data_IF_408652522830
#
_entry.id   IF_408652522830
#
_cell.length_a   1.000
_cell.length_b   1.000
_cell.length_c   1.000
_cell.angle_alpha   90.00
_cell.angle_beta   90.00
_cell.angle_gamma   90.00
#
_symmetry.space_group_name_H-M   'P 1'
#
loop_
_entity.id
_entity.type
_entity.pdbx_description
1 polymer ?
#
# COMPACT_ATOMS: atom_id res chain seq x y z
N UNK A 1 9.80 -6.80 20.80
CA UNK A 1 10.69 -6.25 19.53
C UNK A 1 9.34 -5.92 18.38
N UNK A 2 9.74 -4.87 18.17
CA UNK A 2 9.12 -4.48 17.24
C UNK A 2 9.28 -5.33 16.17
N UNK A 3 8.26 -5.93 15.31
CA UNK A 3 8.40 -6.30 14.15
C UNK A 3 8.12 -5.65 13.11
N UNK A 4 9.13 -5.81 12.43
CA UNK A 4 9.34 -4.94 11.03
C UNK A 4 7.88 -5.15 9.92
N UNK A 5 7.95 -4.08 9.40
CA UNK A 5 6.13 -4.35 8.95
C UNK A 5 6.32 -5.05 7.54
N UNK A 6 5.54 -6.32 8.32
CA UNK A 6 5.33 -7.32 7.32
C UNK A 6 4.52 -6.81 6.12
N UNK A 7 5.11 -7.48 5.58
CA UNK A 7 4.91 -6.78 3.75
C UNK A 7 3.45 -7.80 3.41
N UNK A 8 2.29 -6.92 3.57
CA UNK A 8 0.64 -7.34 3.87
C UNK A 8 1.15 -8.52 2.36
N UNK A 9 1.60 -8.16 1.63
CA UNK A 9 1.19 -8.70 0.33
C UNK A 9 1.99 -10.00 -0.19
N UNK A 10 3.30 -10.00 0.83
CA UNK A 10 3.98 -11.20 0.38
C UNK A 10 3.32 -12.04 1.39
N UNK A 11 2.81 -12.14 3.08
CA UNK A 11 2.00 -12.49 3.49
C UNK A 11 0.50 -13.54 2.63
N UNK A 12 -0.01 -12.68 2.06
CA UNK A 12 -0.96 -12.99 1.23
C UNK A 12 -0.40 -13.88 0.34
N UNK A 13 0.62 -13.86 -0.72
CA UNK A 13 1.30 -14.94 -1.88
C UNK A 13 1.85 -15.90 -1.19
N UNK A 14 2.49 -15.96 0.47
CA UNK A 14 2.74 -17.21 0.65
C UNK A 14 1.54 -17.90 1.15
N UNK A 15 0.54 -17.12 1.74
CA UNK A 15 -0.93 -17.94 1.73
C UNK A 15 -1.17 -18.66 1.31
N UNK A 16 -1.40 -18.23 -0.34
CA UNK A 16 -2.35 -18.31 -1.51
C UNK A 16 -1.25 -19.35 -1.97
N UNK A 17 -0.03 -19.45 -1.67
CA UNK A 17 0.70 -20.20 -2.14
C UNK A 17 0.75 -22.04 -1.27
N UNK A 18 0.66 -21.63 -0.26
CA UNK A 18 0.29 -23.39 0.45
C UNK A 18 -1.38 -23.65 0.73
N UNK A 19 -2.23 -22.75 0.14
CA UNK A 19 -3.66 -23.41 -0.30
C UNK A 19 -3.40 -23.62 -1.26
N UNK A 20 -2.63 -23.24 -2.29
CA UNK A 20 -2.93 -24.05 -3.69
C UNK A 20 -1.93 -25.22 -3.70
N UNK A 21 -1.03 -25.49 -2.83
CA UNK A 21 -0.11 -26.71 -2.42
C UNK A 21 -1.26 -27.73 -1.30
N UNK A 22 -2.73 -27.37 -1.62
CA UNK A 22 -3.58 -28.25 -0.78
C UNK A 22 -3.74 -28.17 0.58
N UNK A 23 -2.79 -27.21 1.41
CA UNK A 23 -2.65 -27.04 2.29
C UNK A 23 -4.06 -26.54 3.22
N UNK A 24 -4.49 -27.33 4.36
CA UNK A 24 -6.11 -26.63 4.92
C UNK A 24 -5.27 -25.31 5.58
N UNK A 25 -6.32 -24.12 5.28
CA UNK A 25 -6.48 -22.97 6.00
C UNK A 25 -5.68 -22.93 7.86
N UNK A 26 -6.20 -23.77 8.38
CA UNK A 26 -5.84 -23.43 9.73
C UNK A 26 -4.57 -23.76 9.22
N UNK A 27 -3.54 -24.67 8.69
CA UNK A 27 -2.05 -25.31 8.86
C UNK A 27 -1.62 -24.29 8.09
N UNK A 28 -2.20 -23.88 7.04
CA UNK A 28 -1.22 -22.86 6.31
C UNK A 28 -1.14 -21.23 7.55
N UNK A 29 -2.05 -21.22 8.26
CA UNK A 29 -2.53 -19.98 9.20
C UNK A 29 -1.10 -20.19 10.24
N UNK A 30 -1.01 -21.55 10.74
CA UNK A 30 0.22 -21.78 11.60
C UNK A 30 1.52 -21.79 10.95
N UNK A 31 1.74 -22.19 9.77
CA UNK A 31 2.84 -21.94 9.27
C UNK A 31 3.73 -20.90 9.13
N UNK A 32 2.54 -19.95 8.28
CA UNK A 32 2.82 -18.39 8.48
C UNK A 32 3.11 -18.03 10.34
N UNK A 33 2.28 -18.48 10.65
CA UNK A 33 2.49 -17.76 12.40
C UNK A 33 4.10 -18.23 12.90
N UNK A 34 4.88 -19.17 12.66
CA UNK A 34 5.92 -19.96 12.56
C UNK A 34 6.69 -18.78 11.49
N UNK A 35 6.98 -18.64 10.90
CA UNK A 35 7.57 -18.00 9.51
C UNK A 35 7.97 -16.23 9.79
N UNK A 36 6.53 -16.16 10.49
CA UNK A 36 7.01 -14.54 11.02
C UNK A 36 7.09 -14.26 12.20
N UNK A 37 7.11 -15.40 13.24
CA UNK A 37 7.27 -15.27 14.64
C UNK A 37 5.95 -14.56 15.38
N UNK A 38 4.83 -14.80 14.84
CA UNK A 38 3.84 -13.99 15.14
C UNK A 38 3.53 -14.34 16.37
N UNK A 39 3.53 -13.88 17.52
CA UNK A 39 2.37 -13.96 18.82
C UNK A 39 1.40 -14.15 18.47
N UNK A 40 0.61 -12.60 17.72
CA UNK A 40 -0.59 -12.57 17.78
C UNK A 40 -1.58 -13.60 16.73
N UNK A 41 -1.11 -13.86 16.05
CA UNK A 41 -1.05 -15.43 14.81
C UNK A 41 -0.96 -16.39 15.56
N UNK A 42 -0.23 -16.76 16.27
CA UNK A 42 -0.04 -18.32 17.49
C UNK A 42 -1.62 -17.92 17.68
N UNK A 43 -1.52 -17.07 18.81
CA UNK A 43 -2.91 -16.91 19.76
C UNK A 43 -3.97 -17.46 18.74
N UNK A 44 -4.05 -16.97 17.65
CA UNK A 44 -5.43 -16.96 16.69
C UNK A 44 -5.81 -18.37 16.14
N UNK A 45 -4.15 -19.18 15.98
CA UNK A 45 -4.08 -20.33 15.96
C UNK A 45 -4.80 -21.89 16.79
N UNK A 46 -4.50 -21.10 18.24
CA UNK A 46 -4.42 -21.79 19.22
C UNK A 46 -6.26 -21.40 19.40
N UNK A 47 -6.44 -20.40 18.95
CA UNK A 47 -7.86 -20.24 19.85
C UNK A 47 -8.95 -20.96 18.37
N UNK A 48 -8.42 -20.94 17.36
CA UNK A 48 -9.54 -21.89 16.06
C UNK A 48 -8.99 -23.23 16.85
N UNK A 49 -7.90 -23.86 17.11
CA UNK A 49 -7.72 -25.23 17.39
C UNK A 49 -8.74 -25.93 18.59
N UNK A 50 -8.69 -25.06 19.48
CA UNK A 50 -9.81 -25.32 20.47
C UNK A 50 -10.94 -24.97 20.12
N UNK A 51 -11.54 -24.82 19.28
CA UNK A 51 -13.09 -24.62 18.28
C UNK A 51 -13.68 -23.46 18.60
N UNK A 52 -12.80 -22.29 18.89
CA UNK A 52 -13.58 -20.79 18.89
C UNK A 52 -13.89 -20.31 17.24
N UNK A 53 -15.00 -19.94 17.54
CA UNK A 53 -15.44 -18.99 16.06
C UNK A 53 -14.44 -18.14 15.72
N UNK A 54 -14.77 -18.51 14.10
CA UNK A 54 -13.58 -17.13 13.45
C UNK A 54 -13.65 -15.96 13.99
N UNK A 55 -14.66 -15.56 14.48
CA UNK A 55 -14.71 -13.75 14.83
C UNK A 55 -13.62 -13.76 16.24
N UNK A 56 -14.40 -14.75 17.29
CA UNK A 56 -13.88 -14.73 18.64
C UNK A 56 -12.50 -15.19 18.09
N UNK A 57 -11.56 -15.60 17.41
CA UNK A 57 -10.43 -16.60 17.55
C UNK A 57 -9.68 -14.84 17.03
N UNK A 58 -9.53 -14.65 16.37
CA UNK A 58 -9.32 -12.69 16.01
C UNK A 58 -9.33 -11.62 16.67
N UNK A 59 -9.80 -12.13 17.87
CA UNK A 59 -10.09 -10.75 18.88
C UNK A 59 -8.81 -10.30 19.64
N UNK A 60 -8.49 -9.58 20.06
CA UNK A 60 -7.34 -8.54 20.48
C UNK A 60 -6.18 -8.01 19.27
N UNK A 61 -4.97 -8.17 19.92
CA UNK A 61 -3.70 -7.59 18.97
C UNK A 61 -3.93 -7.96 17.47
N UNK A 62 -4.04 -9.11 17.36
CA UNK A 62 -4.29 -9.52 15.90
C UNK A 62 -5.89 -8.97 14.81
N UNK A 63 -6.41 -8.37 15.40
CA UNK A 63 -7.62 -8.13 14.48
C UNK A 63 -7.16 -6.63 14.32
N UNK A 64 -5.88 -6.00 14.84
CA UNK A 64 -5.94 -4.64 13.81
C UNK A 64 -4.61 -4.74 12.81
N UNK A 65 -3.35 -5.78 12.80
CA UNK A 65 -2.65 -5.84 12.36
C UNK A 65 -2.93 -6.80 11.17
N UNK A 66 -3.89 -7.86 11.04
CA UNK A 66 -3.94 -8.92 10.30
C UNK A 66 -5.12 -9.18 9.92
N UNK A 67 -6.23 -7.88 9.59
CA UNK A 67 -7.00 -7.41 9.00
C UNK A 67 -7.75 -8.14 8.03
N UNK A 68 -6.56 -7.43 6.84
CA UNK A 68 -6.98 -8.53 5.52
C UNK A 68 -6.96 -9.88 5.65
N UNK A 69 -5.67 -10.18 6.03
CA UNK A 69 -5.53 -11.81 6.41
C UNK A 69 -6.55 -12.25 6.69
N UNK A 70 -7.51 -11.86 7.95
CA UNK A 70 -8.50 -12.25 8.54
C UNK A 70 -9.59 -12.53 7.56
N UNK A 71 -9.76 -11.42 6.49
CA UNK A 71 -11.13 -11.31 5.79
C UNK A 71 -10.64 -12.48 4.22
N UNK A 72 -9.70 -11.94 4.06
CA UNK A 72 -9.27 -13.15 2.79
C UNK A 72 -8.80 -14.30 3.16
N UNK A 73 -8.87 -14.98 4.37
CA UNK A 73 -9.54 -16.34 4.68
C UNK A 73 -10.65 -16.44 5.25
N UNK A 74 -11.39 -15.74 5.60
CA UNK A 74 -12.60 -16.37 6.02
C UNK A 74 -13.67 -17.31 5.27
N UNK A 75 -13.56 -16.51 3.74
CA UNK A 75 -14.73 -17.77 2.96
C UNK A 75 -13.99 -19.28 3.04
N UNK A 76 -12.65 -19.23 2.76
CA UNK A 76 -11.64 -20.53 2.96
C UNK A 76 -12.21 -21.23 4.18
N UNK A 77 -11.88 -21.00 5.39
CA UNK A 77 -12.11 -21.50 6.90
C UNK A 77 -13.87 -21.43 6.82
N UNK A 78 -14.91 -21.19 6.64
CA UNK A 78 -16.12 -21.27 6.95
C UNK A 78 -16.59 -22.10 5.71
N UNK A 79 -16.59 -21.31 4.69
CA UNK A 79 -17.16 -22.12 3.33
C UNK A 79 -15.92 -23.43 2.61
N UNK A 80 -15.35 -24.02 3.26
CA UNK A 80 -14.63 -25.06 2.77
C UNK A 80 -13.85 -24.52 0.85
N UNK A 81 -14.35 -23.27 0.45
CA UNK A 81 -13.91 -23.11 -0.89
C UNK A 81 -12.69 -22.23 -0.54
N UNK A 82 -11.56 -22.63 -1.82
CA UNK A 82 -10.41 -22.16 -2.11
C UNK A 82 -10.23 -21.05 -2.35
N UNK A 83 -10.10 -19.68 -1.74
CA UNK A 83 -10.20 -18.22 -1.62
C UNK A 83 -8.57 -17.93 -2.18
N UNK A 84 -7.94 -18.84 -3.08
CA UNK A 84 -6.69 -18.69 -3.46
C UNK A 84 -7.07 -17.27 -4.54
N UNK A 85 -7.93 -17.11 -5.27
CA UNK A 85 -8.15 -15.78 -6.17
C UNK A 85 -8.04 -14.84 -5.73
N UNK A 86 -9.20 -14.84 -4.41
CA UNK A 86 -9.13 -13.57 -3.80
C UNK A 86 -8.25 -13.27 -2.78
N UNK A 87 -7.64 -14.15 -2.26
CA UNK A 87 -5.65 -13.79 -1.59
C UNK A 87 -4.89 -13.25 -2.60
N UNK A 88 -4.85 -14.05 -4.00
CA UNK A 88 -4.14 -13.04 -5.20
C UNK A 88 -4.59 -11.52 -5.44
N UNK A 89 -5.87 -11.73 -5.83
CA UNK A 89 -6.47 -9.80 -5.59
C UNK A 89 -6.05 -9.16 -5.00
N UNK A 90 -6.11 -9.88 -3.89
CA UNK A 90 -5.58 -8.57 -2.58
C UNK A 90 -4.17 -8.47 -2.37
N UNK A 91 -3.62 -9.36 -2.70
CA UNK A 91 -2.08 -9.23 -2.64
C UNK A 91 -1.38 -7.86 -4.28
N UNK A 92 -2.11 -8.50 -4.72
CA UNK A 92 -1.99 -7.24 -6.28
C UNK A 92 -2.91 -5.85 -6.28
N UNK A 93 -3.52 -6.00 -5.23
CA UNK A 93 -4.39 -4.41 -5.23
C UNK A 93 -3.31 -3.99 -4.23
N UNK A 94 -2.22 -4.60 -2.83
CA UNK A 94 -1.89 -4.15 -2.32
C UNK A 94 -0.68 -3.47 -2.67
N UNK A 95 0.17 -4.26 -3.90
CA UNK A 95 1.14 -3.53 -4.83
C UNK A 95 1.07 -2.77 -5.46
N UNK A 96 0.03 -2.58 -6.05
CA UNK A 96 -0.54 -1.11 -7.13
C UNK A 96 -0.88 -0.21 -5.97
N UNK A 97 -1.08 -0.51 -4.63
CA UNK A 97 -1.31 1.27 -3.94
C UNK A 97 -0.09 1.48 -3.90
N UNK A 98 0.82 0.67 -3.41
CA UNK A 98 2.00 0.85 -2.99
C UNK A 98 2.87 1.65 -4.06
N UNK A 99 3.13 1.04 -5.58
CA UNK A 99 3.95 1.69 -6.35
C UNK A 99 2.40 3.43 -6.42
N UNK A 100 1.36 3.03 -6.87
CA UNK A 100 0.74 4.94 -6.65
C UNK A 100 1.06 5.23 -5.62
N UNK A 101 1.45 5.01 -4.62
CA UNK A 101 1.83 5.67 -3.30
C UNK A 101 3.42 6.87 -3.52
N UNK A 102 4.22 5.69 -4.46
CA UNK A 102 5.50 5.91 -4.74
C UNK A 102 5.44 7.19 -5.57
N UNK A 103 4.66 6.88 -6.89
CA UNK A 103 4.33 7.84 -8.10
C UNK A 103 3.73 8.98 -7.56
N UNK A 104 2.79 9.41 -6.97
CA UNK A 104 2.52 10.32 -6.15
C UNK A 104 3.71 10.95 -5.24
N UNK A 105 4.53 10.48 -4.65
CA UNK A 105 5.39 11.14 -3.67
C UNK A 105 6.59 11.86 -5.12
N UNK A 106 7.04 11.05 -6.25
CA UNK A 106 7.77 11.04 -6.98
C UNK A 106 7.04 12.58 -8.35
N UNK A 107 5.71 12.49 -8.02
CA UNK A 107 5.11 13.66 -8.73
C UNK A 107 5.28 15.05 -8.38
N UNK A 108 4.98 14.62 -6.85
CA UNK A 108 5.05 16.15 -5.95
C UNK A 108 6.46 16.83 -6.14
N UNK A 109 7.46 15.56 -6.16
CA UNK A 109 8.69 16.46 -6.26
C UNK A 109 8.90 16.66 -7.44
N UNK A 110 8.45 16.84 -8.82
CA UNK A 110 8.33 16.96 -9.93
C UNK A 110 7.62 18.64 -10.11
N UNK A 111 6.89 19.01 -9.10
CA UNK A 111 6.42 20.16 -9.25
C UNK A 111 7.01 20.81 -8.55
N UNK A 112 7.47 20.15 -7.18
CA UNK A 112 7.88 21.03 -6.81
C UNK A 112 9.55 22.06 -7.50
N UNK A 113 9.96 21.23 -8.10
CA UNK A 113 11.42 21.44 -8.39
C UNK A 113 10.89 22.44 -9.91
N UNK A 114 9.63 22.62 -10.69
CA UNK A 114 9.39 23.14 -11.63
C UNK A 114 8.85 24.94 -11.43
N UNK A 115 7.60 24.66 -10.22
CA UNK A 115 7.33 26.38 -9.66
C UNK A 115 8.24 26.84 -9.48
N UNK A 116 9.33 26.69 -8.75
CA UNK A 116 9.78 28.02 -8.54
C UNK A 116 11.27 28.60 -9.70
N UNK A 117 11.11 27.57 -10.47
CA UNK A 117 12.14 28.15 -11.92
C UNK A 117 11.22 28.76 -12.42
N UNK A 118 9.86 28.64 -12.69
CA UNK A 118 8.79 29.41 -13.46
C UNK A 118 8.43 30.74 -13.27
N UNK A 119 8.47 30.95 -11.30
CA UNK A 119 8.33 32.15 -11.11
C UNK A 119 9.44 32.95 -10.73
N UNK A 120 11.01 32.31 -10.97
CA UNK A 120 11.93 33.22 -11.02
C UNK A 120 12.07 33.59 -12.83
N UNK A 121 11.40 32.80 -13.80
CA UNK A 121 11.85 32.85 -15.32
C UNK A 121 11.21 34.18 -15.88
N UNK A 122 9.66 34.21 -15.15
CA UNK A 122 8.40 35.31 -15.46
C UNK A 122 9.17 37.08 -15.38
N UNK A 123 9.61 37.24 -14.08
CA UNK A 123 9.86 38.45 -13.82
C UNK A 123 10.99 38.83 -15.08
N UNK A 124 11.93 37.62 -15.58
CA UNK A 124 13.31 37.94 -15.81
C UNK A 124 13.00 38.27 -17.01
N UNK A 125 11.79 37.56 -17.98
CA UNK A 125 11.02 37.64 -19.38
C UNK A 125 11.02 39.04 -19.48
N UNK A 126 9.85 39.51 -18.71
CA UNK A 126 9.09 41.24 -18.76
C UNK A 126 10.36 41.92 -18.55
N UNK A 127 11.08 41.84 -17.70
CA UNK A 127 12.26 43.13 -17.54
C UNK A 127 13.23 43.13 -18.81
N UNK A 128 13.98 41.84 -19.52
CA UNK A 128 14.38 41.71 -20.57
C UNK A 128 14.27 41.90 -21.83
N UNK A 129 12.55 41.68 -21.76
CA UNK A 129 12.16 41.42 -23.54
C UNK A 129 11.00 42.40 -23.21
N UNK A 130 10.03 42.40 -22.40
CA UNK A 130 8.99 43.55 -22.42
C UNK A 130 9.22 44.91 -22.28
N UNK A 131 9.88 45.41 -21.07
CA UNK A 131 10.73 46.57 -20.68
C UNK A 131 11.22 47.45 -21.74
N UNK A 132 12.37 46.91 -22.75
CA UNK A 132 13.36 47.69 -23.52
C UNK A 132 11.99 47.58 -25.05
N UNK A 133 11.16 46.94 -25.24
CA UNK A 133 10.34 47.42 -26.12
C UNK A 133 9.46 48.43 -25.95
N UNK A 134 8.81 48.38 -25.14
CA UNK A 134 8.07 49.95 -24.58
C UNK A 134 8.62 51.27 -24.46
N UNK A 135 10.18 50.97 -24.09
CA UNK A 135 10.93 52.13 -23.87
C UNK A 135 11.54 52.16 -25.41
N UNK A 136 11.51 51.80 -26.33
CA UNK A 136 11.75 51.86 -27.93
C UNK A 136 10.56 52.57 -28.37
N UNK A 137 9.51 52.09 -27.92
CA UNK A 137 8.08 52.72 -28.22
C UNK A 137 7.51 53.54 -28.13
N UNK A 138 8.19 54.31 -26.65
CA UNK A 138 7.74 55.66 -26.26
C UNK A 138 8.13 57.47 -27.45
N UNK A 139 9.55 56.96 -27.35
CA UNK A 139 9.95 58.37 -28.38
C UNK A 139 9.16 58.28 -29.81
N UNK A 140 8.48 57.50 -30.45
CA UNK A 140 7.82 57.68 -31.47
C UNK A 140 5.97 57.61 -31.34
N UNK A 141 5.53 58.05 -30.33
CA UNK A 141 4.39 58.67 -29.48
C UNK A 141 4.60 59.99 -29.23
N UNK A 142 5.67 60.66 -28.78
CA UNK A 142 5.73 61.63 -28.34
C UNK A 142 6.22 62.61 -29.64
N UNK A 143 6.75 62.07 -30.47
CA UNK A 143 6.95 63.15 -31.48
C UNK A 143 5.85 63.57 -32.57
#
# INVERSE_FOLDING_TARGET
ADAAPVDTALVLELLAAQLRAGLAPLAALGTLAEALNSRPLHAVCQRLQMGSGWGSAWSGPAAGTFNELRDALAPAYTGGAPSTALLLSLADAHRLSERRAAERAAGKLSVALVVPLGLCSLPAFICLGIVPILISLLPTLTG
#
